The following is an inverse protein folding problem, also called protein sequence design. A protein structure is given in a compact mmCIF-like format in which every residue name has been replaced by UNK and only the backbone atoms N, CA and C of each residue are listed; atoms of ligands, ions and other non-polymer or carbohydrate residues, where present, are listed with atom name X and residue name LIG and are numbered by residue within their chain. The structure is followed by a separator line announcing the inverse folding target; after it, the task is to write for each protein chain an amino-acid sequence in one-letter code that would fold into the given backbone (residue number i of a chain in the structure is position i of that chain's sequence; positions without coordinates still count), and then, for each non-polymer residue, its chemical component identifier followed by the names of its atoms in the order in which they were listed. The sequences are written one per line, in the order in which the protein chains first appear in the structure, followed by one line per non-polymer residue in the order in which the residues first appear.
data_IF_533052356954
#
_entry.id   IF_533052356954
#
_cell.length_a   1.000
_cell.length_b   1.000
_cell.length_c   1.000
_cell.angle_alpha   90.00
_cell.angle_beta   90.00
_cell.angle_gamma   90.00
#
_symmetry.space_group_name_H-M   'P 1'
#
loop_
_entity.id
_entity.type
_entity.pdbx_description
1 polymer ?
#
# COMPACT_ATOMS: atom_id res chain seq x y z
N UNK A 1 37.92 -27.28 33.31
CA UNK A 1 38.23 -28.00 32.42
C UNK A 1 37.33 -28.72 31.85
N UNK A 2 36.82 -27.61 30.79
CA UNK A 2 37.87 -27.61 29.26
C UNK A 2 36.07 -28.41 28.86
N UNK A 3 35.03 -28.09 28.02
CA UNK A 3 34.61 -27.24 26.80
C UNK A 3 33.05 -27.20 27.14
N UNK A 4 32.63 -26.11 27.25
CA UNK A 4 32.79 -24.43 26.04
C UNK A 4 32.34 -25.13 24.77
N UNK A 5 31.54 -25.11 24.18
CA UNK A 5 30.82 -24.86 23.16
C UNK A 5 30.16 -25.93 22.49
N UNK A 6 29.07 -26.10 21.67
CA UNK A 6 28.20 -25.03 20.92
C UNK A 6 26.54 -24.58 21.50
N UNK A 7 26.72 -23.42 22.08
CA UNK A 7 25.84 -22.38 21.86
C UNK A 7 25.72 -21.63 21.06
N UNK A 8 25.51 -21.27 19.80
CA UNK A 8 25.34 -20.54 18.55
C UNK A 8 25.22 -21.04 17.23
N UNK A 9 24.37 -21.50 16.75
CA UNK A 9 23.23 -21.40 15.53
C UNK A 9 22.79 -20.00 15.29
N UNK A 10 23.48 -19.41 14.93
CA UNK A 10 23.33 -17.63 14.66
C UNK A 10 22.28 -17.55 13.54
N UNK A 11 20.68 -17.72 13.86
CA UNK A 11 19.70 -17.23 13.05
C UNK A 11 20.43 -16.06 11.99
N UNK A 12 20.97 -16.59 11.03
CA UNK A 12 21.42 -15.37 10.01
C UNK A 12 19.98 -14.33 9.80
N UNK A 13 20.18 -12.98 10.51
CA UNK A 13 19.28 -12.36 10.36
C UNK A 13 19.54 -11.87 8.49
N UNK A 14 18.78 -12.71 7.88
CA UNK A 14 18.48 -12.13 6.50
C UNK A 14 17.80 -10.79 6.95
N UNK A 15 18.26 -9.67 6.43
CA UNK A 15 17.76 -8.53 6.99
C UNK A 15 17.06 -7.97 5.70
N UNK A 16 15.66 -8.80 5.76
CA UNK A 16 14.55 -9.30 4.64
C UNK A 16 14.82 -7.67 4.15
N UNK A 17 14.94 -7.21 2.83
CA UNK A 17 15.22 -6.19 2.44
C UNK A 17 14.22 -5.44 2.25
N UNK A 18 13.29 -4.08 2.89
CA UNK A 18 12.45 -3.61 3.76
C UNK A 18 11.30 -3.48 2.50
N UNK A 19 9.96 -3.19 2.82
CA UNK A 19 9.01 -3.03 2.01
C UNK A 19 9.31 -1.86 0.80
N UNK A 20 9.58 -2.03 -0.11
CA UNK A 20 9.27 -0.80 -1.03
C UNK A 20 7.85 -0.05 -1.02
N UNK A 21 7.97 0.98 -1.17
CA UNK A 21 7.04 1.58 -1.00
C UNK A 21 6.48 2.56 -1.68
N UNK A 22 5.77 2.39 -2.83
CA UNK A 22 5.06 3.19 -3.71
C UNK A 22 3.77 4.16 -3.78
N UNK A 23 4.22 5.55 -3.55
CA UNK A 23 2.50 6.69 -3.47
C UNK A 23 2.66 6.80 -4.81
N UNK A 24 1.56 6.76 -4.74
CA UNK A 24 0.54 7.41 -6.20
C UNK A 24 -0.16 8.46 -6.19
N UNK A 25 -0.30 9.64 -6.22
CA UNK A 25 -1.34 11.02 -6.08
C UNK A 25 -1.66 11.17 -7.66
N UNK A 26 -3.22 11.71 -7.79
CA UNK A 26 -3.31 11.68 -8.98
C UNK A 26 -3.85 13.36 -8.55
N UNK A 27 -3.78 14.18 -9.36
CA UNK A 27 -4.44 15.91 -9.20
C UNK A 27 -5.55 15.23 -9.90
N UNK A 28 -6.63 16.58 -9.19
CA UNK A 28 -8.50 16.39 -9.40
C UNK A 28 -8.88 15.59 -9.47
N UNK A 29 -8.38 14.04 -8.95
CA UNK A 29 -9.45 13.15 -8.97
C UNK A 29 -10.55 12.93 -7.97
N UNK A 30 -11.55 13.49 -8.62
CA UNK A 30 -12.76 13.03 -7.45
C UNK A 30 -13.48 11.62 -7.04
N UNK A 31 -13.85 11.59 -5.45
CA UNK A 31 -14.35 10.32 -5.02
C UNK A 31 -14.93 9.52 -5.82
N UNK A 32 -16.21 9.93 -6.69
CA UNK A 32 -17.14 9.49 -7.57
C UNK A 32 -16.32 9.04 -8.58
N UNK A 33 -14.99 9.19 -9.07
CA UNK A 33 -14.92 9.36 -10.77
C UNK A 33 -14.32 8.01 -10.85
N UNK A 34 -14.21 6.45 -9.55
CA UNK A 34 -13.80 5.51 -9.88
C UNK A 34 -14.78 4.53 -9.47
N UNK A 35 -14.70 3.70 -10.27
CA UNK A 35 -15.95 2.55 -10.43
C UNK A 35 -16.10 2.08 -9.06
N UNK A 36 -14.74 1.63 -7.99
CA UNK A 36 -15.14 0.97 -7.06
C UNK A 36 -15.81 1.75 -6.13
N UNK A 37 -15.67 3.61 -5.94
CA UNK A 37 -16.38 4.28 -5.55
C UNK A 37 -17.73 4.89 -5.96
N UNK A 38 -17.85 4.64 -7.34
CA UNK A 38 -19.14 4.54 -7.60
C UNK A 38 -19.49 3.86 -8.93
N UNK A 39 -20.32 3.09 -8.56
CA UNK A 39 -20.78 2.11 -9.96
C UNK A 39 -21.24 2.25 -11.06
N UNK A 40 -21.50 3.57 -10.88
CA UNK A 40 -21.66 4.14 -11.85
C UNK A 40 -20.83 5.63 -12.91
N UNK A 41 -19.31 5.21 -12.52
CA UNK A 41 -18.57 6.08 -13.30
C UNK A 41 -18.22 5.43 -14.71
N UNK A 42 -18.15 6.10 -15.91
CA UNK A 42 -18.05 6.14 -16.77
C UNK A 42 -16.35 5.72 -17.17
N UNK A 43 -15.43 5.65 -16.23
CA UNK A 43 -13.63 5.41 -16.13
C UNK A 43 -13.63 4.19 -16.18
N UNK A 44 -12.90 3.96 -17.39
CA UNK A 44 -12.59 2.32 -17.11
C UNK A 44 -11.45 2.55 -16.15
N UNK A 45 -11.03 1.88 -15.39
CA UNK A 45 -9.80 1.59 -14.75
C UNK A 45 -9.52 0.38 -13.83
N UNK A 46 -9.15 -0.83 -14.83
CA UNK A 46 -9.20 -2.15 -14.21
C UNK A 46 -7.77 -2.49 -13.64
N UNK A 47 -6.69 -1.82 -13.50
CA UNK A 47 -5.93 -1.85 -12.60
C UNK A 47 -5.97 -1.50 -11.24
N UNK A 48 -6.53 -0.07 -11.26
CA UNK A 48 -7.25 0.56 -10.12
C UNK A 48 -8.29 -0.50 -9.17
N UNK A 49 -8.90 -0.83 -10.28
CA UNK A 49 -10.19 -1.46 -9.35
C UNK A 49 -9.73 -3.36 -8.69
N UNK A 50 -8.29 -3.50 -10.39
CA UNK A 50 -7.57 -5.21 -9.03
C UNK A 50 -6.99 -4.38 -7.86
N UNK A 51 -6.30 -3.57 -7.71
CA UNK A 51 -5.78 -3.20 -6.43
C UNK A 51 -6.69 -2.53 -5.24
N UNK A 52 -7.93 -2.18 -6.10
CA UNK A 52 -8.82 -1.98 -4.60
C UNK A 52 -9.12 -3.23 -4.17
N UNK A 53 -9.47 -4.14 -5.29
CA UNK A 53 -9.70 -6.08 -4.92
C UNK A 53 -8.90 -6.72 -3.84
N UNK A 54 -8.01 -6.36 -3.97
CA UNK A 54 -6.64 -7.22 -3.85
C UNK A 54 -6.39 -6.30 -2.55
N UNK A 55 -6.54 -5.53 -2.00
CA UNK A 55 -6.01 -4.34 -0.96
C UNK A 55 -7.11 -4.04 -0.29
N UNK A 56 -6.42 -2.76 0.69
CA UNK A 56 -7.69 -2.47 1.55
C UNK A 56 -8.01 -0.74 0.79
N UNK A 57 -9.42 -0.59 1.21
CA UNK A 57 -10.03 0.82 0.85
C UNK A 57 -10.28 1.46 1.60
N UNK A 58 -10.12 2.90 1.30
CA UNK A 58 -10.57 4.24 2.33
C UNK A 58 -11.40 4.55 1.89
N UNK A 59 -12.78 4.72 2.59
CA UNK A 59 -14.11 5.16 2.18
C UNK A 59 -14.07 6.64 2.76
N UNK A 60 -13.69 6.99 3.88
CA UNK A 60 -13.15 8.30 4.07
C UNK A 60 -11.99 8.71 4.22
N UNK A 61 -11.46 8.98 3.52
CA UNK A 61 -9.84 9.52 3.02
C UNK A 61 -10.01 11.22 3.20
N UNK A 62 -10.21 11.91 3.84
CA UNK A 62 -10.22 13.24 3.50
C UNK A 62 -8.93 13.77 3.61
N UNK A 63 -8.91 14.66 2.38
CA UNK A 63 -7.62 15.78 2.55
C UNK A 63 -7.44 16.86 3.02
N UNK A 64 -6.30 17.13 3.87
CA UNK A 64 -6.16 18.24 4.88
C UNK A 64 -6.64 19.68 4.58
N UNK A 65 -6.32 19.87 3.03
CA UNK A 65 -6.72 21.22 2.38
C UNK A 65 -6.93 21.03 0.66
N UNK A 66 -8.74 21.56 0.65
CA UNK A 66 -9.05 21.67 -0.85
C UNK A 66 -7.87 22.26 -1.60
N UNK A 67 -6.77 22.88 -1.59
CA UNK A 67 -6.25 23.50 -2.04
C UNK A 67 -4.78 22.70 -2.71
N UNK A 68 -3.92 22.56 -3.85
CA UNK A 68 -2.80 21.71 -3.69
C UNK A 68 -1.41 23.14 -3.40
N UNK A 69 -1.58 24.07 -3.34
CA UNK A 69 -0.34 24.79 -2.22
C UNK A 69 -1.01 25.19 -0.95
#
# INVERSE_FOLDING_TARGET
MLCLLLFTICPDSIFAAGPNILLITVDNLGYGDLKMYNSQSELVTPHLDQLAASGARLTSFYTASPTCT
#
